data_IF_445451842730
#
_entry.id   IF_445451842730
#
_cell.length_a   1.000
_cell.length_b   1.000
_cell.length_c   1.000
_cell.angle_alpha   90.00
_cell.angle_beta   90.00
_cell.angle_gamma   90.00
#
_symmetry.space_group_name_H-M   'P 1'
#
loop_
_entity.id
_entity.type
_entity.pdbx_description
1 polymer ?
#
# COMPACT_ATOMS: atom_id res chain seq x y z
N UNK A 1 -20.26 -50.02 26.37
CA UNK A 1 -18.83 -49.36 26.07
C UNK A 1 -18.74 -49.20 24.28
N UNK A 2 -18.29 -50.25 23.57
CA UNK A 2 -18.25 -49.52 21.96
C UNK A 2 -18.94 -48.80 22.13
N UNK A 3 -20.16 -47.99 21.92
CA UNK A 3 -20.65 -46.90 21.17
C UNK A 3 -19.96 -45.65 21.83
N UNK A 4 -19.39 -45.48 23.13
CA UNK A 4 -18.93 -44.79 23.68
C UNK A 4 -17.62 -44.32 23.13
N UNK A 5 -16.76 -45.06 22.89
CA UNK A 5 -15.45 -45.21 22.12
C UNK A 5 -15.69 -45.27 21.06
N UNK A 6 -16.54 -44.99 20.20
CA UNK A 6 -16.56 -44.68 18.45
C UNK A 6 -16.94 -43.33 18.77
N UNK A 7 -17.45 -42.97 19.42
CA UNK A 7 -18.07 -41.61 19.50
C UNK A 7 -17.23 -40.61 20.27
N UNK A 8 -16.14 -41.06 21.23
CA UNK A 8 -14.99 -40.51 21.42
C UNK A 8 -13.81 -39.89 20.25
N UNK A 9 -13.37 -41.15 19.41
CA UNK A 9 -12.57 -41.29 18.53
C UNK A 9 -12.87 -39.98 17.48
N UNK A 10 -14.64 -40.17 17.01
CA UNK A 10 -15.11 -39.31 16.10
C UNK A 10 -14.69 -37.89 16.50
N UNK A 11 -15.11 -37.19 18.18
CA UNK A 11 -15.20 -36.58 18.37
C UNK A 11 -13.41 -35.90 18.74
N UNK A 12 -12.39 -36.28 18.39
CA UNK A 12 -10.90 -36.07 18.21
C UNK A 12 -10.30 -36.31 17.21
N UNK A 13 -11.21 -36.96 16.65
CA UNK A 13 -10.95 -36.73 14.76
C UNK A 13 -11.19 -35.12 14.26
N UNK A 14 -12.39 -35.21 14.68
CA UNK A 14 -13.36 -34.11 14.50
C UNK A 14 -12.75 -32.41 14.94
N UNK A 15 -12.03 -32.34 15.87
CA UNK A 15 -11.25 -31.62 16.73
C UNK A 15 -9.93 -31.57 16.46
N UNK A 16 -9.56 -32.58 15.82
CA UNK A 16 -7.83 -32.25 15.43
C UNK A 16 -7.76 -31.62 14.09
N UNK A 17 -8.83 -32.33 13.10
CA UNK A 17 -9.19 -31.61 11.85
C UNK A 17 -9.41 -30.08 11.69
N UNK A 18 -10.19 -29.66 12.84
CA UNK A 18 -10.66 -28.49 13.15
C UNK A 18 -9.81 -27.64 13.55
N UNK A 19 -8.73 -28.37 14.48
CA UNK A 19 -7.31 -27.10 14.93
C UNK A 19 -6.38 -27.10 13.52
N UNK A 20 -6.21 -28.28 13.00
CA UNK A 20 -5.48 -28.28 11.72
C UNK A 20 -5.83 -26.92 10.66
N UNK A 21 -6.74 -27.31 10.56
CA UNK A 21 -7.77 -26.60 9.74
C UNK A 21 -7.42 -24.85 9.94
N UNK A 22 -7.22 -24.65 11.78
CA UNK A 22 -7.30 -22.91 11.65
C UNK A 22 -6.00 -23.07 11.54
N UNK A 23 -5.05 -23.78 11.62
CA UNK A 23 -3.38 -23.37 11.98
C UNK A 23 -3.23 -23.02 10.75
N UNK A 24 -3.51 -24.20 9.58
CA UNK A 24 -3.11 -24.09 8.38
C UNK A 24 -3.81 -22.53 7.74
N UNK A 25 -5.30 -22.26 7.96
CA UNK A 25 -5.50 -20.99 7.49
C UNK A 25 -5.14 -19.71 7.53
N UNK A 26 -4.33 -19.84 9.24
CA UNK A 26 -3.65 -18.73 9.64
C UNK A 26 -2.44 -18.95 9.17
N UNK A 27 -1.30 -19.82 9.02
CA UNK A 27 -0.48 -19.82 8.07
C UNK A 27 0.12 -19.27 7.13
N UNK A 28 -1.39 -19.93 6.00
CA UNK A 28 -0.85 -19.52 4.70
C UNK A 28 -1.37 -18.02 4.73
N UNK A 29 -1.81 -17.05 5.58
CA UNK A 29 -2.40 -15.60 5.79
C UNK A 29 -0.83 -14.82 6.16
N UNK A 30 -0.44 -15.50 7.45
CA UNK A 30 0.86 -15.02 7.97
C UNK A 30 2.05 -15.57 6.85
N UNK A 31 1.89 -16.12 5.77
CA UNK A 31 3.43 -16.37 4.97
C UNK A 31 4.04 -14.94 4.71
N UNK A 32 5.14 -14.64 5.11
CA UNK A 32 6.10 -13.32 4.42
C UNK A 32 5.85 -13.36 2.90
N UNK A 33 6.03 -12.27 1.95
CA UNK A 33 5.72 -11.45 0.73
C UNK A 33 6.97 -11.79 0.94
N UNK A 34 7.89 -12.43 -0.50
CA UNK A 34 9.01 -11.90 -0.83
C UNK A 34 9.36 -10.99 -2.39
N UNK A 35 10.13 -10.32 -1.60
CA UNK A 35 10.67 -9.47 -2.91
C UNK A 35 12.22 -9.30 -3.20
N UNK A 36 12.58 -9.57 -4.15
CA UNK A 36 13.88 -9.33 -4.54
C UNK A 36 14.58 -8.27 -4.05
N UNK A 37 16.05 -7.62 -3.93
CA UNK A 37 16.48 -6.77 -3.30
C UNK A 37 16.58 -6.23 -4.53
N UNK A 38 17.03 -6.37 -5.79
CA UNK A 38 17.22 -5.58 -7.03
C UNK A 38 15.59 -4.83 -7.38
N UNK A 39 14.42 -5.38 -7.37
CA UNK A 39 13.84 -4.40 -7.55
C UNK A 39 13.12 -3.28 -6.69
N UNK A 40 13.92 -3.74 -5.58
CA UNK A 40 13.64 -1.99 -5.03
C UNK A 40 15.22 -1.34 -5.07
N UNK A 41 16.08 -1.37 -5.60
CA UNK A 41 17.10 -0.31 -6.55
C UNK A 41 17.22 0.98 -7.18
N UNK A 42 16.16 0.59 -7.59
CA UNK A 42 15.76 1.48 -9.29
C UNK A 42 14.38 2.65 -8.79
N UNK A 43 14.31 3.04 -8.11
CA UNK A 43 13.13 4.41 -8.14
C UNK A 43 13.64 5.11 -8.93
N UNK A 44 12.46 5.81 -9.73
CA UNK A 44 12.16 6.69 -10.34
C UNK A 44 11.32 8.25 -10.09
N UNK A 45 11.19 8.95 -10.09
CA UNK A 45 10.15 10.39 -10.37
C UNK A 45 9.09 10.38 -11.64
N UNK A 46 8.35 9.97 -11.42
CA UNK A 46 7.21 10.63 -12.31
C UNK A 46 6.44 11.18 -12.15
N UNK A 47 5.42 11.70 -13.05
CA UNK A 47 4.28 12.84 -13.44
C UNK A 47 3.16 12.17 -13.99
N UNK A 48 2.22 12.26 -13.03
CA UNK A 48 0.56 11.41 -13.68
C UNK A 48 -0.26 12.95 -14.07
N UNK A 49 -1.16 12.68 -15.20
CA UNK A 49 -2.39 13.23 -15.74
C UNK A 49 -3.14 13.37 -15.11
N UNK A 50 -3.94 12.14 -14.14
CA UNK A 50 -4.77 12.05 -13.29
C UNK A 50 -5.85 13.22 -12.68
N UNK A 51 -7.11 13.09 -13.58
CA UNK A 51 -7.97 14.24 -12.96
C UNK A 51 -8.93 14.48 -11.33
N UNK A 52 -8.40 12.67 -11.41
CA UNK A 52 -9.38 13.11 -9.99
C UNK A 52 -8.66 13.27 -8.47
N UNK A 53 -9.48 13.47 -7.66
CA UNK A 53 -8.75 14.75 -5.87
C UNK A 53 -8.02 13.54 -5.61
N UNK A 54 -7.62 12.13 -5.66
CA UNK A 54 -6.79 10.98 -5.50
C UNK A 54 -5.75 11.01 -6.17
N UNK A 55 -6.25 10.96 -7.43
CA UNK A 55 -5.01 11.02 -8.43
C UNK A 55 -3.62 11.38 -8.05
N UNK A 56 -2.34 10.95 -8.20
CA UNK A 56 -1.43 11.22 -8.09
C UNK A 56 -0.77 12.15 -8.69
N UNK A 57 0.24 13.50 -8.75
CA UNK A 57 0.54 14.36 -9.41
C UNK A 57 2.02 14.11 -9.46
N UNK A 58 2.81 13.52 -8.79
CA UNK A 58 3.77 13.28 -8.51
C UNK A 58 4.17 12.46 -7.66
N UNK A 59 4.47 11.15 -8.18
CA UNK A 59 4.76 9.19 -7.75
C UNK A 59 6.36 9.15 -7.83
N UNK A 60 6.66 8.28 -6.84
CA UNK A 60 8.02 7.47 -7.05
C UNK A 60 7.70 5.90 -7.09
N UNK A 61 8.14 5.64 -8.78
CA UNK A 61 8.06 4.23 -9.44
C UNK A 61 9.37 3.36 -9.03
N UNK A 62 8.87 2.23 -8.56
CA UNK A 62 10.19 1.45 -8.45
C UNK A 62 10.22 0.41 -10.22
N UNK A 63 10.89 -0.09 -10.06
CA UNK A 63 10.97 -1.61 -11.15
C UNK A 63 9.83 -1.74 -11.53
N UNK A 64 8.98 -2.06 -12.53
CA UNK A 64 7.45 -2.90 -12.91
C UNK A 64 7.43 -4.29 -12.46
N UNK A 65 8.23 -4.85 -12.14
CA UNK A 65 8.98 -6.62 -11.45
C UNK A 65 8.24 -6.32 -9.98
N UNK A 66 8.80 -5.24 -9.10
CA UNK A 66 7.98 -5.22 -7.98
C UNK A 66 6.37 -5.30 -7.59
N UNK A 67 6.38 -4.49 -8.24
CA UNK A 67 4.23 -4.50 -8.56
C UNK A 67 3.88 -5.74 -9.20
N UNK A 68 4.35 -6.15 -9.95
CA UNK A 68 3.70 -7.32 -11.02
C UNK A 68 4.10 -8.62 -9.89
N UNK A 69 5.04 -8.68 -9.42
CA UNK A 69 5.99 -9.96 -8.57
C UNK A 69 4.82 -9.68 -7.02
N UNK A 70 4.72 -8.97 -6.39
CA UNK A 70 3.56 -9.16 -5.43
C UNK A 70 2.11 -8.99 -5.73
N UNK A 71 1.81 -8.47 -6.97
CA UNK A 71 -0.02 -8.62 -7.66
C UNK A 71 0.12 -10.63 -7.81
N UNK A 72 0.84 -11.16 -8.15
CA UNK A 72 0.91 -12.69 -8.46
C UNK A 72 1.12 -13.38 -6.82
N UNK A 73 1.57 -12.43 -6.36
CA UNK A 73 1.69 -13.25 -4.91
C UNK A 73 0.04 -13.07 -4.53
N UNK A 74 -0.01 -11.90 -4.32
CA UNK A 74 -1.82 -11.56 -3.27
C UNK A 74 -2.33 -12.24 -4.16
N UNK A 75 -2.22 -12.51 -5.67
CA UNK A 75 -3.57 -13.51 -6.10
C UNK A 75 -3.18 -14.62 -6.09
N UNK A 76 -2.24 -15.40 -6.41
CA UNK A 76 -2.07 -16.64 -5.51
C UNK A 76 -2.55 -17.59 -3.83
N UNK A 77 -2.10 -16.03 -3.50
CA UNK A 77 -3.22 -16.69 -2.02
C UNK A 77 -4.28 -16.45 -1.71
N UNK A 78 -5.01 -15.10 -2.11
CA UNK A 78 -6.35 -15.04 -1.92
C UNK A 78 -6.82 -15.34 -3.05
N UNK A 79 -6.78 -16.15 -4.19
CA UNK A 79 -7.88 -16.44 -5.26
C UNK A 79 -8.75 -15.84 -5.74
N UNK A 80 -8.43 -14.24 -5.66
CA UNK A 80 -9.99 -13.28 -5.80
C UNK A 80 -9.50 -12.85 -6.69
N UNK A 81 -10.42 -12.55 -7.77
CA UNK A 81 -10.68 -12.04 -9.21
C UNK A 81 -10.35 -10.18 -8.75
N UNK A 82 -8.72 -9.57 -8.56
CA UNK A 82 -8.10 -8.63 -8.32
C UNK A 82 -7.62 -7.71 -9.84
N UNK A 83 -7.72 -6.55 -9.83
CA UNK A 83 -6.85 -5.93 -10.66
C UNK A 83 -5.77 -5.28 -10.23
N UNK A 84 -4.59 -5.55 -10.71
CA UNK A 84 -3.53 -4.76 -10.43
C UNK A 84 -3.44 -3.55 -10.75
N UNK A 85 -2.82 -2.73 -10.22
CA UNK A 85 -2.22 -1.45 -10.76
C UNK A 85 -1.48 -1.42 -11.88
N UNK A 86 -1.59 -0.53 -13.23
CA UNK A 86 -0.60 -0.95 -14.56
C UNK A 86 0.79 0.09 -14.04
N UNK A 87 0.20 0.96 -13.16
CA UNK A 87 2.01 1.96 -13.01
C UNK A 87 2.00 1.82 -11.48
N UNK A 88 2.37 0.95 -10.87
CA UNK A 88 2.03 1.26 -9.40
C UNK A 88 3.22 2.01 -8.84
N UNK A 89 3.35 2.86 -7.96
CA UNK A 89 4.48 3.43 -7.03
C UNK A 89 3.79 4.45 -5.92
N UNK A 90 4.86 4.45 -4.92
CA UNK A 90 4.23 5.49 -4.13
C UNK A 90 4.14 6.94 -3.85
N UNK A 91 2.88 7.08 -3.89
CA UNK A 91 2.33 8.84 -4.08
C UNK A 91 3.02 9.49 -3.13
N UNK A 92 3.64 11.06 -3.60
CA UNK A 92 4.00 11.54 -3.55
C UNK A 92 3.51 12.94 -3.07
N UNK A 93 2.83 13.41 -3.75
CA UNK A 93 1.72 14.71 -4.14
C UNK A 93 0.59 14.14 -4.84
N UNK A 94 -0.41 14.61 -4.39
CA UNK A 94 -2.05 14.39 -5.08
C UNK A 94 -2.49 15.20 -5.48
N UNK A 95 -3.60 15.27 -6.71
CA UNK A 95 -4.16 16.42 -7.22
C UNK A 95 -4.85 17.21 -6.11
N UNK A 96 -5.60 16.80 -5.28
CA UNK A 96 -6.48 17.49 -4.42
C UNK A 96 -5.69 18.30 -3.40
N UNK A 97 -4.00 17.71 -3.40
CA UNK A 97 -3.07 18.89 -2.33
C UNK A 97 -2.03 19.69 -3.27
N UNK A 98 -1.77 19.38 -4.85
CA UNK A 98 -1.96 20.40 -5.74
C UNK A 98 -2.81 21.78 -6.01
N UNK A 99 -4.03 21.25 -6.11
CA UNK A 99 -4.64 22.35 -6.64
C UNK A 99 -5.86 22.60 -5.45
N UNK A 100 -5.39 22.28 -4.08
CA UNK A 100 -5.76 22.83 -2.74
C UNK A 100 -4.74 23.70 -2.17
N UNK A 101 -4.24 23.22 -0.92
CA UNK A 101 -2.95 23.80 0.00
C UNK A 101 -1.44 23.74 -0.91
N UNK A 102 -1.56 23.20 -1.38
CA UNK A 102 0.23 23.91 -2.84
C UNK A 102 -0.48 24.96 -3.55
N UNK A 103 -1.53 25.24 -4.19
CA UNK A 103 -2.09 25.96 -5.33
C UNK A 103 -1.78 27.24 -5.01
N UNK A 104 -0.94 27.75 -6.44
CA UNK A 104 -0.74 28.90 -6.24
C UNK A 104 1.20 29.07 -6.29
N UNK A 105 1.81 28.19 -5.42
CA UNK A 105 3.02 28.28 -4.74
C UNK A 105 3.79 26.88 -4.98
N UNK A 106 3.24 25.46 -5.92
CA UNK A 106 3.70 24.95 -6.36
C UNK A 106 3.53 24.45 -8.11
N UNK A 107 4.32 24.50 -8.94
CA UNK A 107 3.62 23.66 -10.08
C UNK A 107 3.88 22.20 -9.98
N UNK A 108 3.39 21.58 -11.14
CA UNK A 108 3.97 20.03 -10.75
C UNK A 108 5.32 20.11 -11.21
N UNK A 109 5.89 20.60 -12.13
CA UNK A 109 7.80 20.75 -12.65
C UNK A 109 8.13 21.35 -11.34
N UNK A 110 7.56 22.50 -10.57
CA UNK A 110 8.48 22.56 -9.47
C UNK A 110 8.64 21.52 -8.13
N UNK A 111 7.28 20.91 -8.10
CA UNK A 111 7.48 19.61 -7.13
C UNK A 111 8.63 18.44 -7.81
N UNK A 112 8.65 18.31 -8.91
CA UNK A 112 9.53 17.77 -9.48
C UNK A 112 10.76 18.14 -9.35
N UNK A 113 11.68 19.13 -9.66
CA UNK A 113 12.51 19.48 -8.91
C UNK A 113 13.01 20.00 -7.71
N UNK A 114 11.80 19.81 -7.03
CA UNK A 114 12.00 20.07 -5.10
C UNK A 114 12.33 18.27 -4.82
N UNK A 115 11.47 17.14 -5.63
CA UNK A 115 11.66 15.84 -5.13
C UNK A 115 13.07 15.07 -6.14
N UNK A 116 13.66 15.87 -7.00
CA UNK A 116 15.07 15.90 -6.96
C UNK A 116 15.95 16.49 -6.27
N UNK A 117 16.12 17.68 -5.54
CA UNK A 117 16.86 17.90 -4.86
C UNK A 117 16.96 17.47 -3.57
N UNK A 118 15.81 17.02 -3.13
CA UNK A 118 15.12 16.11 -2.48
C UNK A 118 16.15 14.18 -1.94
N UNK A 119 17.06 14.55 -3.12
CA UNK A 119 17.30 12.43 -3.63
C UNK A 119 16.47 12.07 -3.78
N UNK A 120 15.18 12.34 -4.29
CA UNK A 120 14.14 11.25 -3.70
C UNK A 120 14.58 9.51 -5.13
N UNK A 121 14.99 9.86 -5.82
CA UNK A 121 15.38 8.61 -6.63
C UNK A 121 16.73 7.85 -6.32
N UNK A 122 17.09 8.25 -5.21
CA UNK A 122 18.61 7.61 -4.41
C UNK A 122 18.12 6.35 -3.53
N UNK A 123 16.96 6.86 -3.33
CA UNK A 123 16.33 6.30 -1.69
C UNK A 123 16.04 5.15 -1.68
N UNK A 124 16.09 4.51 -0.53
CA UNK A 124 15.48 2.69 -0.65
C UNK A 124 14.42 2.61 0.23
N UNK A 125 13.34 3.27 -0.15
CA UNK A 125 12.26 2.26 0.74
C UNK A 125 11.87 1.09 1.25
N UNK A 126 11.88 1.01 2.40
CA UNK A 126 11.87 -0.78 3.08
C UNK A 126 11.11 -0.73 3.34
N UNK A 127 10.23 -2.41 2.49
CA UNK A 127 8.80 -2.53 2.74
C UNK A 127 9.03 -3.22 4.00
N UNK A 128 7.47 -2.87 4.52
CA UNK A 128 7.55 -3.34 6.08
C UNK A 128 6.47 -4.46 6.06
N UNK A 129 5.13 -3.91 5.06
CA UNK A 129 4.01 -5.09 5.47
C UNK A 129 3.15 -5.23 3.82
N UNK A 130 2.49 -6.19 3.59
CA UNK A 130 1.50 -6.03 2.86
C UNK A 130 0.28 -5.52 3.87
N UNK A 131 -0.42 -4.51 3.26
CA UNK A 131 -1.72 -4.44 4.30
C UNK A 131 -2.61 -4.57 3.18
N UNK A 132 -4.04 -4.36 3.65
CA UNK A 132 -5.55 -4.78 3.30
C UNK A 132 -6.35 -3.79 3.98
N UNK A 133 -7.11 -3.30 3.06
CA UNK A 133 -8.13 -2.26 3.47
C UNK A 133 -9.19 -3.24 3.05
N UNK A 134 -10.61 -3.01 3.67
CA UNK A 134 -12.12 -3.58 2.88
C UNK A 134 -13.10 -2.45 3.31
N UNK A 135 -13.45 -1.90 2.35
CA UNK A 135 -15.03 -1.03 2.65
C UNK A 135 -16.15 -1.52 2.17
N UNK A 136 -16.94 -2.22 3.36
CA UNK A 136 -18.36 -2.92 3.07
C UNK A 136 -19.74 -1.76 3.08
N UNK A 137 -20.12 -1.47 2.05
CA UNK A 137 -21.62 -0.38 1.85
C UNK A 137 -22.29 -1.41 1.59
N UNK A 138 -23.82 -1.06 1.55
CA UNK A 138 -25.03 -1.88 1.19
C UNK A 138 -24.79 -1.70 -0.21
N UNK A 139 -24.60 -2.99 -0.91
CA UNK A 139 -24.50 -3.44 -1.77
C UNK A 139 -23.27 -3.10 -2.86
N UNK A 140 -22.53 -2.68 -1.52
CA UNK A 140 -21.20 -2.55 -2.71
C UNK A 140 -20.00 -2.77 -1.82
N UNK A 141 -18.93 -4.23 -2.16
CA UNK A 141 -17.55 -4.50 -1.42
C UNK A 141 -16.46 -4.48 -1.99
N UNK A 142 -15.42 -3.36 -1.39
CA UNK A 142 -14.61 -2.73 -2.13
C UNK A 142 -13.19 -3.16 -1.47
N UNK A 143 -12.04 -3.79 -1.99
CA UNK A 143 -11.23 -3.91 -1.20
C UNK A 143 -9.94 -3.51 -1.56
N UNK A 144 -8.59 -2.90 -1.26
CA UNK A 144 -7.59 -2.34 -1.75
C UNK A 144 -6.18 -3.52 -0.63
N UNK A 145 -5.45 -3.77 -1.91
CA UNK A 145 -3.86 -4.11 -1.25
C UNK A 145 -2.90 -3.75 -1.55
N UNK A 146 -2.31 -2.63 -0.52
CA UNK A 146 -1.04 -1.95 -0.70
C UNK A 146 0.03 -2.66 0.16
N UNK A 147 1.00 -1.85 -0.04
CA UNK A 147 2.40 -2.16 0.33
C UNK A 147 2.71 -0.85 1.35
N UNK A 148 2.70 -1.21 2.51
CA UNK A 148 3.99 0.26 3.43
C UNK A 148 4.99 0.45 3.36
N UNK A 149 5.57 1.47 3.25
CA UNK A 149 7.64 1.54 2.83
C UNK A 149 7.57 2.13 4.41
N UNK A 150 8.52 2.28 5.10
CA UNK A 150 9.55 2.71 6.00
C UNK A 150 10.01 3.60 4.86
N UNK A 151 10.14 5.18 4.74
CA UNK A 151 10.28 6.13 3.61
C UNK A 151 10.53 7.78 4.66
N UNK A 152 11.65 7.37 5.38
CA UNK A 152 11.43 8.91 6.22
C UNK A 152 12.10 10.14 5.21
N UNK A 153 12.38 9.86 4.40
CA UNK A 153 13.16 10.89 2.99
C UNK A 153 11.50 11.55 2.61
N UNK A 154 10.68 10.75 2.02
CA UNK A 154 9.15 11.00 1.59
C UNK A 154 8.51 12.08 2.60
N UNK A 155 8.90 11.52 4.05
CA UNK A 155 7.97 12.14 5.05
C UNK A 155 8.73 13.51 5.13
N UNK A 156 10.27 13.23 5.19
CA UNK A 156 10.95 14.82 5.18
C UNK A 156 10.51 16.01 4.16
N UNK A 157 10.93 15.21 2.83
CA UNK A 157 9.92 15.82 1.79
C UNK A 157 8.83 16.94 2.10
N UNK A 158 7.98 15.49 1.84
CA UNK A 158 6.21 16.61 2.43
C UNK A 158 6.46 17.30 3.55
N UNK A 159 7.50 17.44 4.66
CA UNK A 159 7.07 18.57 5.86
C UNK A 159 7.82 20.01 5.11
N UNK A 160 8.75 19.67 3.91
CA UNK A 160 9.32 20.80 3.21
C UNK A 160 8.80 21.40 2.52
N UNK A 161 7.81 20.60 2.06
CA UNK A 161 6.57 21.24 1.01
C UNK A 161 5.75 22.31 1.79
N UNK A 162 5.16 21.82 3.41
CA UNK A 162 4.76 22.53 4.38
C UNK A 162 5.56 23.84 4.94
N UNK A 163 6.58 23.50 5.01
CA UNK A 163 7.40 24.56 5.62
C UNK A 163 7.40 26.00 4.63
N UNK A 164 7.61 25.40 3.36
CA UNK A 164 7.71 26.46 2.02
C UNK A 164 6.27 27.22 2.20
N UNK A 165 5.05 27.08 2.72
CA UNK A 165 3.73 27.38 2.42
C UNK A 165 3.63 28.81 3.53
N UNK A 166 2.77 29.76 3.36
CA UNK A 166 2.39 30.47 4.26
C UNK A 166 2.07 30.20 5.45
N UNK A 167 1.46 30.60 6.35
CA UNK A 167 1.25 30.24 7.74
C UNK A 167 -0.42 29.65 7.77
N UNK A 168 -0.85 30.51 6.68
CA UNK A 168 -2.48 30.49 6.62
C UNK A 168 -2.84 29.12 6.01
N UNK A 169 -1.90 28.72 4.73
CA UNK A 169 -1.90 27.81 4.09
C UNK A 169 -1.00 26.18 4.45
N UNK A 170 -0.22 26.71 5.25
CA UNK A 170 0.83 25.51 5.84
C UNK A 170 -0.18 25.02 6.97
N UNK A 171 -1.22 25.37 7.15
CA UNK A 171 -2.59 24.68 7.95
C UNK A 171 -2.93 23.47 7.39
N UNK A 172 -3.21 23.64 6.50
CA UNK A 172 -4.15 23.21 5.37
C UNK A 172 -3.61 21.59 4.92
N UNK A 173 -2.54 22.10 4.49
CA UNK A 173 -1.16 20.80 4.38
C UNK A 173 -0.87 20.23 5.06
N UNK A 174 -1.51 18.69 5.52
CA UNK A 174 -1.14 17.79 6.37
C UNK A 174 0.15 17.17 5.87
N UNK A 175 1.51 17.03 5.80
CA UNK A 175 2.05 16.25 5.24
C UNK A 175 2.07 14.56 5.49
N UNK A 176 1.28 14.18 7.02
CA UNK A 176 1.14 12.95 7.25
C UNK A 176 0.14 12.10 6.86
N UNK A 177 -0.95 13.34 6.21
CA UNK A 177 -2.35 12.62 5.66
C UNK A 177 -2.12 11.54 4.30
N UNK A 178 -0.77 11.27 3.74
CA UNK A 178 -0.27 10.15 2.70
C UNK A 178 0.81 9.71 3.36
N UNK A 179 0.56 8.39 3.63
CA UNK A 179 1.94 7.50 4.41
C UNK A 179 2.84 7.09 3.19
N UNK A 180 3.69 6.64 3.05
CA UNK A 180 4.69 6.09 1.82
C UNK A 180 3.45 4.46 1.62
N UNK A 181 2.91 4.52 0.33
CA UNK A 181 2.57 3.60 0.54
C UNK A 181 2.25 3.18 -1.40
N UNK A 182 2.14 2.14 -1.54
CA UNK A 182 2.12 1.74 -2.99
C UNK A 182 1.23 0.22 -3.05
N UNK A 183 -0.07 1.12 -3.84
CA UNK A 183 -1.17 0.57 -4.17
C UNK A 183 -0.99 -0.75 -5.52
N UNK A 184 -0.81 -2.07 -4.69
CA UNK A 184 -0.51 -2.83 -5.98
C UNK A 184 -1.61 -3.96 -6.34
N UNK A 185 -2.82 -3.94 -5.68
CA UNK A 185 -4.22 -5.00 -5.71
C UNK A 185 -5.65 -3.91 -5.94
N UNK A 186 -6.34 -4.07 -6.07
CA UNK A 186 -7.45 -3.50 -5.60
C UNK A 186 -9.35 -4.58 -6.27
N UNK A 187 -9.93 -4.80 -5.76
CA UNK A 187 -11.61 -5.35 -6.38
C UNK A 187 -12.07 -4.71 -7.78
N UNK A 188 -11.75 -3.54 -8.01
CA UNK A 188 -11.89 -2.53 -8.78
C UNK A 188 -10.77 -1.41 -9.45
N UNK A 189 -11.10 -0.92 -10.90
CA UNK A 189 -10.56 -0.21 -11.25
C UNK A 189 -9.97 0.86 -10.36
N UNK A 190 -10.70 1.80 -9.76
CA UNK A 190 -11.33 2.63 -8.90
C UNK A 190 -9.60 3.12 -7.89
N UNK A 191 -8.78 2.71 -8.35
CA UNK A 191 -7.56 2.97 -7.20
C UNK A 191 -7.52 4.08 -6.72
N UNK A 192 -7.50 4.98 -7.75
CA UNK A 192 -7.08 6.94 -6.96
C UNK A 192 -8.17 6.90 -5.57
N UNK A 193 -9.47 6.46 -5.90
CA UNK A 193 -10.46 7.05 -5.15
C UNK A 193 -10.16 5.98 -2.91
N UNK A 194 -8.91 5.34 -3.37
CA UNK A 194 -8.36 4.97 -2.05
C UNK A 194 -7.32 5.86 -1.56
N UNK A 195 -6.98 7.17 -2.21
CA UNK A 195 -5.79 8.11 -1.47
C UNK A 195 -6.72 8.96 -1.46
N UNK A 196 -6.48 9.75 -0.32
CA UNK A 196 -5.04 9.54 0.50
C UNK A 196 -5.17 8.11 1.25
N UNK A 197 -3.95 7.45 2.01
CA UNK A 197 -4.22 6.68 2.68
C UNK A 197 -3.19 7.18 3.59
N UNK A 198 -3.72 6.95 5.21
CA UNK A 198 -3.12 7.15 6.24
C UNK A 198 -3.43 5.52 6.88
N UNK A 199 -1.85 4.97 7.03
CA UNK A 199 -1.97 3.36 6.71
C UNK A 199 -1.90 3.83 8.85
N UNK A 200 -2.55 2.45 9.04
CA UNK A 200 -2.45 2.32 10.18
C UNK A 200 -1.68 0.45 10.35
N UNK A 201 -0.59 0.39 10.87
CA UNK A 201 -0.14 -1.29 10.87
C UNK A 201 -0.03 -2.03 11.90
N UNK A 202 -0.97 -1.66 12.94
CA UNK A 202 -1.41 -2.46 14.19
C UNK A 202 -2.83 -3.00 13.56
N UNK A 203 -3.83 -2.24 12.12
CA UNK A 203 -5.06 -3.13 12.06
C UNK A 203 -5.01 -3.83 10.53
N UNK A 204 -3.96 -2.87 9.46
CA UNK A 204 -4.10 -3.44 8.33
C UNK A 204 -2.87 -4.18 7.90
N UNK A 205 -2.06 -4.56 8.35
CA UNK A 205 -0.83 -5.23 7.95
C UNK A 205 -1.40 -6.30 7.84
N UNK A 206 -1.50 -7.11 6.69
CA UNK A 206 -1.70 -8.78 6.94
C UNK A 206 -0.49 -9.50 6.87
N UNK A 207 0.35 -9.24 5.98
CA UNK A 207 1.30 -10.51 5.98
C UNK A 207 2.78 -9.04 6.27
N UNK A 208 4.08 -9.59 6.77
CA UNK A 208 5.22 -9.34 6.72
C UNK A 208 5.45 -9.15 5.14
N UNK A 209 7.09 -8.48 4.62
CA UNK A 209 7.45 -8.24 3.52
C UNK A 209 9.18 -8.99 4.08
N UNK A 210 9.84 -10.29 2.76
CA UNK A 210 10.72 -10.35 3.52
C UNK A 210 11.71 -10.14 2.39
N UNK A 211 12.51 -9.31 2.12
CA UNK A 211 13.55 -9.20 1.17
C UNK A 211 14.62 -10.26 0.90
N UNK A 212 15.11 -10.82 -0.69
CA UNK A 212 15.89 -11.67 -0.44
C UNK A 212 16.79 -11.18 -1.75
#
# INVERSE_FOLDING_TARGET
MKILVRALVVLVALSLFLYLFVRSARSVRSQAYVVSAPHLSSWRLATESGALPGSPVLVLRPAPELGSGLFNQIFARMMESMKGRPASGIPLVLRSELEGPLAGHHTVESLLEAARAADLESIRPEPVCVAMRRVSEPGLTRQVYFVLFDAPEIREFRRQLAAGLPPQQGSSFDPFAQAPVMIVAASDDGFDAWLPIAANTDDECVAPIVVE
#
